data_IF_623960503959
#
_entry.id   IF_623960503959
#
_cell.length_a   1.000
_cell.length_b   1.000
_cell.length_c   1.000
_cell.angle_alpha   90.00
_cell.angle_beta   90.00
_cell.angle_gamma   90.00
#
_symmetry.space_group_name_H-M   'P 1'
#
loop_
_entity.id
_entity.type
_entity.pdbx_description
1 polymer ?
#
# COMPACT_ATOMS: atom_id res chain seq x y z
N UNK A 1 3.18 -38.36 53.20
CA UNK A 1 3.48 -37.84 51.92
C UNK A 1 4.65 -37.09 51.75
N UNK A 2 6.06 -37.26 51.27
CA UNK A 2 7.39 -36.80 51.15
C UNK A 2 7.81 -35.00 50.81
N UNK A 3 7.55 -34.39 51.43
CA UNK A 3 8.42 -32.60 51.11
C UNK A 3 8.75 -32.88 49.86
N UNK A 4 9.73 -33.95 49.11
CA UNK A 4 10.54 -33.62 47.53
C UNK A 4 9.85 -34.14 46.69
N UNK A 5 8.37 -35.04 46.60
CA UNK A 5 7.28 -34.53 45.88
C UNK A 5 6.73 -33.16 44.95
N UNK A 6 6.59 -32.79 46.25
CA UNK A 6 6.02 -31.33 46.30
C UNK A 6 7.24 -29.97 45.46
N UNK A 7 8.87 -30.31 45.49
CA UNK A 7 9.56 -28.97 44.99
C UNK A 7 9.79 -29.95 43.15
N UNK A 8 9.64 -30.80 43.27
CA UNK A 8 9.71 -31.12 41.37
C UNK A 8 8.16 -30.97 40.55
N UNK A 9 7.64 -30.66 41.30
CA UNK A 9 5.89 -30.09 40.32
C UNK A 9 5.98 -28.84 40.17
N UNK A 10 7.17 -27.76 41.12
CA UNK A 10 7.15 -26.59 40.88
C UNK A 10 8.11 -26.32 39.92
N UNK A 11 9.27 -26.74 39.72
CA UNK A 11 10.48 -26.59 38.84
C UNK A 11 9.63 -26.73 37.20
N UNK A 12 8.62 -27.60 37.80
CA UNK A 12 8.37 -27.62 36.01
C UNK A 12 7.25 -26.60 35.40
N UNK A 13 6.88 -26.24 35.89
CA UNK A 13 5.84 -25.24 35.87
C UNK A 13 6.42 -23.89 35.53
N UNK A 14 7.64 -23.62 36.01
CA UNK A 14 8.69 -22.40 35.78
C UNK A 14 8.81 -22.21 34.82
N UNK A 15 9.26 -23.44 34.53
CA UNK A 15 10.07 -23.93 32.28
C UNK A 15 9.09 -23.35 31.25
N UNK A 16 7.67 -24.10 31.87
CA UNK A 16 6.86 -23.97 30.07
C UNK A 16 6.72 -22.32 30.33
N UNK A 17 6.55 -21.48 31.36
CA UNK A 17 6.05 -19.82 31.54
C UNK A 17 7.24 -19.12 30.47
N UNK A 18 8.06 -19.38 29.87
CA UNK A 18 9.49 -18.63 29.66
C UNK A 18 9.16 -18.80 28.20
N UNK A 19 8.68 -19.30 26.89
CA UNK A 19 8.89 -20.00 25.78
C UNK A 19 7.61 -19.06 25.14
N UNK A 20 7.14 -18.18 25.06
CA UNK A 20 6.09 -17.49 24.24
C UNK A 20 6.62 -15.76 23.76
N UNK A 21 7.68 -15.18 24.10
CA UNK A 21 7.92 -13.31 23.99
C UNK A 21 8.81 -13.74 22.75
N UNK A 22 8.75 -14.36 21.98
CA UNK A 22 9.99 -13.81 20.78
C UNK A 22 9.21 -13.73 19.78
N UNK A 23 9.17 -12.75 18.94
CA UNK A 23 9.16 -12.22 17.57
C UNK A 23 7.70 -11.43 16.84
N UNK A 24 7.51 -10.40 17.95
CA UNK A 24 6.82 -9.04 17.59
C UNK A 24 7.47 -7.81 17.43
N UNK A 25 8.24 -7.88 18.01
CA UNK A 25 8.98 -6.56 18.13
C UNK A 25 10.20 -6.20 16.75
N UNK A 26 10.45 -7.24 16.31
CA UNK A 26 11.41 -6.96 14.96
C UNK A 26 10.80 -6.19 13.98
N UNK A 27 9.62 -6.72 13.74
CA UNK A 27 8.53 -5.86 12.66
C UNK A 27 8.74 -4.32 12.41
N UNK A 28 8.24 -3.90 13.70
CA UNK A 28 8.27 -2.28 13.82
C UNK A 28 9.09 -1.36 13.86
N UNK A 29 10.58 -2.03 13.69
CA UNK A 29 11.62 -1.31 13.53
C UNK A 29 11.89 -1.20 11.89
N UNK A 30 11.96 -1.88 11.11
CA UNK A 30 11.75 -1.86 9.88
C UNK A 30 10.85 -1.19 8.76
N UNK A 31 9.70 -0.77 9.75
CA UNK A 31 8.55 0.01 8.91
C UNK A 31 8.07 1.35 10.16
N UNK A 32 9.30 2.72 10.11
CA UNK A 32 9.07 3.25 10.88
C UNK A 32 8.29 4.70 10.70
N UNK A 33 7.88 5.05 9.86
CA UNK A 33 7.46 6.07 9.44
C UNK A 33 6.07 5.88 8.13
N UNK A 34 5.16 6.53 8.00
CA UNK A 34 4.12 6.42 6.58
C UNK A 34 3.98 7.63 6.67
N UNK A 35 3.26 8.06 5.73
CA UNK A 35 2.16 9.41 5.63
C UNK A 35 1.26 9.23 4.00
N UNK A 36 0.18 9.64 3.58
CA UNK A 36 -0.57 9.71 2.88
C UNK A 36 -1.23 11.48 3.07
N UNK A 37 -0.43 11.64 1.78
CA UNK A 37 -0.98 13.32 0.99
C UNK A 37 -2.09 13.33 -0.22
N UNK A 38 -2.79 14.62 -0.15
CA UNK A 38 -3.41 14.65 -1.68
C UNK A 38 -5.07 15.10 -0.94
N UNK A 39 -5.95 15.25 -2.31
CA UNK A 39 -7.31 15.90 -2.81
C UNK A 39 -8.48 14.95 -1.95
N UNK A 40 -7.36 13.29 -2.14
CA UNK A 40 -8.27 12.18 -2.23
C UNK A 40 -7.83 11.17 -0.48
N UNK A 41 -6.58 11.76 0.27
CA UNK A 41 -6.16 11.27 1.39
C UNK A 41 -5.51 12.00 1.98
N UNK A 42 -5.65 11.88 3.60
CA UNK A 42 -4.46 12.42 4.24
C UNK A 42 -4.54 11.83 5.79
N UNK A 43 -3.19 11.30 5.99
CA UNK A 43 -3.24 10.48 7.22
C UNK A 43 -1.65 10.36 7.44
N UNK A 44 -0.95 10.54 8.46
CA UNK A 44 0.37 10.29 9.07
C UNK A 44 0.46 9.08 10.29
N UNK A 45 1.45 8.25 10.38
CA UNK A 45 1.46 7.41 11.36
C UNK A 45 1.04 7.75 12.75
N UNK A 46 0.94 9.18 13.23
CA UNK A 46 0.87 9.79 14.47
C UNK A 46 -0.67 10.68 14.46
N UNK A 47 -1.33 10.44 13.53
CA UNK A 47 -2.13 11.40 13.31
C UNK A 47 -3.19 10.28 12.32
N UNK A 48 -4.99 10.41 13.16
CA UNK A 48 -6.01 9.87 12.69
C UNK A 48 -6.07 10.73 11.25
N UNK A 49 -6.45 9.68 10.27
CA UNK A 49 -7.36 10.80 8.84
C UNK A 49 -8.01 9.49 8.33
N UNK A 50 -7.94 9.59 6.77
CA UNK A 50 -8.93 8.38 5.73
C UNK A 50 -8.27 7.25 5.36
N UNK A 51 -6.97 7.48 5.91
CA UNK A 51 -5.68 6.09 5.80
C UNK A 51 -5.59 5.52 6.59
N UNK A 52 -5.77 4.52 6.51
CA UNK A 52 -4.71 3.81 8.18
C UNK A 52 -3.89 2.57 7.65
N UNK A 53 -2.44 2.24 8.02
CA UNK A 53 -1.86 1.13 7.68
C UNK A 53 -1.84 -0.15 8.89
N UNK A 54 -2.10 -0.89 7.98
CA UNK A 54 -1.69 -2.60 8.68
C UNK A 54 -1.09 -3.20 8.37
N UNK A 55 -0.10 -3.63 9.52
CA UNK A 55 0.76 -4.32 9.14
C UNK A 55 0.50 -6.06 8.95
N UNK A 56 0.84 -6.61 7.98
CA UNK A 56 0.94 -8.10 7.56
C UNK A 56 1.53 -9.01 8.02
N UNK A 57 1.39 -9.70 9.41
CA UNK A 57 2.22 -10.99 9.15
C UNK A 57 3.01 -11.52 8.37
N UNK A 58 4.77 -11.12 8.53
CA UNK A 58 5.45 -12.34 7.79
C UNK A 58 4.80 -14.11 7.82
N UNK A 59 4.71 -14.40 6.53
CA UNK A 59 4.23 -15.66 6.18
C UNK A 59 5.60 -16.77 6.59
N UNK A 60 4.56 -17.41 7.46
CA UNK A 60 5.63 -18.61 8.09
C UNK A 60 6.54 -19.50 7.02
N UNK A 61 7.97 -18.97 7.34
CA UNK A 61 8.94 -19.67 6.07
C UNK A 61 9.55 -18.86 5.13
N UNK A 62 8.73 -17.90 5.03
CA UNK A 62 9.44 -16.51 4.60
C UNK A 62 10.11 -15.69 4.80
N UNK A 63 11.06 -16.12 5.36
CA UNK A 63 12.22 -14.70 6.25
C UNK A 63 12.33 -13.63 5.02
N UNK A 64 12.35 -12.73 5.82
CA UNK A 64 12.93 -11.34 4.88
C UNK A 64 12.30 -10.30 4.07
N UNK A 65 10.16 -11.11 4.54
CA UNK A 65 9.57 -10.37 3.41
C UNK A 65 8.96 -9.19 4.36
N UNK A 66 8.75 -8.31 4.21
CA UNK A 66 7.77 -7.00 4.90
C UNK A 66 6.76 -6.44 4.06
N UNK A 67 5.40 -7.17 4.45
CA UNK A 67 4.09 -6.98 3.63
C UNK A 67 3.55 -5.69 4.62
N UNK A 68 3.04 -4.56 3.94
CA UNK A 68 1.87 -3.34 4.97
C UNK A 68 0.58 -3.70 3.80
N UNK A 69 -0.57 -3.51 4.89
CA UNK A 69 -1.74 -3.29 4.01
C UNK A 69 -2.13 -1.75 4.39
N UNK A 70 -2.51 -0.36 3.51
CA UNK A 70 -2.73 0.62 3.42
C UNK A 70 -4.31 0.39 3.15
N UNK A 71 -5.36 1.40 4.36
CA UNK A 71 -6.87 0.96 3.98
C UNK A 71 -7.54 2.55 3.93
N UNK A 72 -8.04 2.36 3.13
CA UNK A 72 -8.72 3.60 2.72
C UNK A 72 -10.02 3.73 3.09
N UNK A 73 -10.69 4.62 3.54
CA UNK A 73 -11.79 4.73 4.39
C UNK A 73 -12.69 5.46 3.23
N UNK A 74 -12.04 6.45 2.73
CA UNK A 74 -13.12 7.34 1.56
C UNK A 74 -11.86 8.20 0.36
N UNK A 75 -11.64 7.33 0.40
CA UNK A 75 -10.47 7.75 -1.19
C UNK A 75 -11.93 7.24 -2.93
N UNK A 76 -12.35 7.94 -3.14
CA UNK A 76 -13.75 8.15 -3.91
C UNK A 76 -13.92 9.10 -4.53
N UNK A 77 -13.96 9.00 -6.23
CA UNK A 77 -13.98 10.06 -6.94
C UNK A 77 -15.24 9.82 -7.39
N UNK A 78 -16.22 11.11 -7.55
CA UNK A 78 -17.91 11.02 -7.87
C UNK A 78 -18.14 12.26 -8.37
N UNK A 79 -18.11 12.02 -9.61
CA UNK A 79 -18.62 13.05 -10.78
C UNK A 79 -19.97 14.17 -10.51
N UNK A 80 -20.46 13.21 -9.86
CA UNK A 80 -22.17 13.63 -9.49
C UNK A 80 -22.42 14.87 -8.69
N UNK A 81 -21.06 15.06 -7.91
CA UNK A 81 -21.20 15.90 -6.69
C UNK A 81 -20.08 16.60 -6.93
N UNK A 82 -19.75 16.88 -8.22
CA UNK A 82 -19.40 17.99 -8.70
C UNK A 82 -19.39 19.10 -9.59
N UNK A 83 -19.76 20.46 -8.94
CA UNK A 83 -20.44 21.67 -9.94
C UNK A 83 -20.55 21.43 -11.11
N UNK A 84 -21.44 21.35 -11.99
CA UNK A 84 -21.36 21.31 -13.42
C UNK A 84 -20.42 21.64 -14.38
N UNK A 85 -20.14 23.55 -13.58
CA UNK A 85 -19.56 24.60 -14.73
C UNK A 85 -17.87 24.00 -14.52
N UNK A 86 -17.61 22.97 -13.22
CA UNK A 86 -16.29 22.35 -13.73
C UNK A 86 -15.88 21.38 -14.45
N UNK A 87 -14.77 21.68 -15.53
CA UNK A 87 -14.56 21.03 -16.34
C UNK A 87 -13.55 19.85 -16.17
N UNK A 88 -12.84 20.04 -15.73
CA UNK A 88 -11.58 19.72 -15.09
C UNK A 88 -11.60 18.98 -13.59
N UNK A 89 -11.71 17.79 -13.07
CA UNK A 89 -11.47 17.34 -11.50
C UNK A 89 -10.76 15.85 -11.30
N UNK A 90 -10.50 15.80 -10.01
CA UNK A 90 -10.10 14.85 -10.00
C UNK A 90 -9.64 14.81 -8.27
N UNK A 91 -8.72 13.31 -7.76
CA UNK A 91 -8.68 12.98 -6.87
C UNK A 91 -7.41 12.21 -6.83
N UNK A 92 -5.86 12.82 -5.78
CA UNK A 92 -4.64 12.39 -5.87
C UNK A 92 -4.18 11.67 -4.36
N UNK A 93 -3.82 11.08 -4.71
CA UNK A 93 -3.01 10.34 -2.86
C UNK A 93 -1.92 10.12 -3.39
N UNK A 94 -0.45 10.57 -2.74
CA UNK A 94 0.67 10.22 -2.88
C UNK A 94 0.44 9.00 -1.23
N UNK A 95 1.09 7.76 -1.10
CA UNK A 95 1.12 7.38 -0.08
C UNK A 95 3.15 7.13 -0.14
N UNK A 96 3.39 6.90 1.42
CA UNK A 96 5.13 7.18 1.26
C UNK A 96 5.00 6.86 2.93
N UNK A 97 6.14 5.46 2.49
CA UNK A 97 6.55 4.20 3.39
C UNK A 97 8.10 4.29 4.07
N UNK A 98 8.49 4.73 5.03
CA UNK A 98 10.10 4.54 4.99
C UNK A 98 10.05 3.26 5.26
N UNK A 99 11.47 2.32 4.88
CA UNK A 99 11.85 1.11 5.19
C UNK A 99 12.72 0.90 5.77
N UNK A 100 13.49 0.64 6.63
CA UNK A 100 14.65 1.01 7.26
C UNK A 100 15.12 -0.69 7.18
N UNK A 101 16.12 -0.78 6.08
CA UNK A 101 16.68 -2.60 6.54
C UNK A 101 17.30 -2.77 7.79
N UNK A 102 17.32 -3.83 8.48
CA UNK A 102 18.10 -4.52 9.27
C UNK A 102 19.77 -3.95 8.60
N UNK A 103 20.61 -4.22 10.04
CA UNK A 103 22.05 -4.07 9.02
C UNK A 103 22.47 -5.27 8.69
N UNK A 104 22.87 -4.88 7.95
CA UNK A 104 23.49 -6.49 6.69
C UNK A 104 22.56 -6.68 6.03
N UNK A 105 21.31 -6.36 6.03
CA UNK A 105 20.51 -6.59 4.81
C UNK A 105 20.30 -5.42 3.81
N UNK A 106 19.70 -5.49 2.87
CA UNK A 106 19.37 -4.53 1.84
C UNK A 106 17.98 -4.93 1.10
N UNK A 107 17.33 -4.20 0.31
CA UNK A 107 15.61 -4.25 -0.47
C UNK A 107 16.11 -4.70 -1.80
N UNK A 108 15.82 -5.67 -2.46
CA UNK A 108 16.09 -6.50 -3.46
C UNK A 108 14.70 -6.54 -4.42
N UNK A 109 13.61 -6.75 -4.16
CA UNK A 109 12.08 -5.93 -4.30
C UNK A 109 11.31 -5.79 -3.85
N UNK A 110 10.73 -5.18 -4.98
CA UNK A 110 9.33 -4.08 -3.78
C UNK A 110 8.00 -4.65 -5.10
N UNK A 111 7.02 -5.06 -4.37
CA UNK A 111 5.70 -4.96 -5.38
C UNK A 111 4.48 -4.24 -4.50
N UNK A 112 3.93 -3.41 -5.56
CA UNK A 112 2.66 -3.01 -4.80
C UNK A 112 1.18 -3.31 -5.74
N UNK A 113 0.62 -3.79 -4.86
CA UNK A 113 -0.79 -4.39 -5.64
C UNK A 113 -2.17 -3.57 -4.66
N UNK A 114 -2.98 -3.17 -5.89
CA UNK A 114 -3.83 -2.44 -5.73
C UNK A 114 -5.52 -3.05 -6.43
N UNK A 115 -6.42 -2.30 -6.46
CA UNK A 115 -7.59 -2.82 -7.42
C UNK A 115 -8.45 -1.87 -7.31
N UNK A 116 -8.36 -0.96 -8.76
CA UNK A 116 -8.89 0.18 -8.77
C UNK A 116 -10.75 -0.49 -9.63
N UNK A 117 -11.47 0.66 -9.40
CA UNK A 117 -13.20 0.19 -9.64
C UNK A 117 -13.56 1.34 -10.70
N UNK A 118 -13.99 1.56 -11.95
CA UNK A 118 -14.28 2.56 -12.31
C UNK A 118 -15.77 2.39 -13.01
N UNK A 119 -16.59 3.34 -13.11
CA UNK A 119 -17.92 3.34 -13.51
C UNK A 119 -18.31 4.99 -14.55
N UNK A 120 -18.64 4.64 -15.68
CA UNK A 120 -19.32 6.28 -16.05
C UNK A 120 -20.15 6.11 -17.25
N UNK A 121 -20.77 6.85 -17.37
CA UNK A 121 -21.61 6.91 -18.69
C UNK A 121 -20.92 7.84 -19.84
N UNK A 122 -21.59 8.26 -20.87
CA UNK A 122 -20.78 8.28 -22.11
C UNK A 122 -20.92 10.15 -21.70
N UNK A 123 -20.12 10.49 -22.17
CA UNK A 123 -19.60 12.03 -22.34
C UNK A 123 -18.69 12.61 -21.26
N UNK A 124 -18.05 11.91 -20.15
CA UNK A 124 -17.18 12.09 -19.33
C UNK A 124 -15.65 11.29 -19.66
N UNK A 125 -14.04 11.62 -20.38
CA UNK A 125 -13.39 11.38 -19.98
C UNK A 125 -13.29 10.97 -18.61
N UNK A 126 -12.07 9.86 -18.59
CA UNK A 126 -11.37 9.75 -17.22
C UNK A 126 -9.82 9.13 -17.31
N UNK A 127 -9.00 9.23 -16.73
CA UNK A 127 -8.14 9.19 -16.73
C UNK A 127 -7.32 8.74 -15.46
N UNK A 128 -6.86 6.93 -15.26
CA UNK A 128 -6.65 6.60 -13.99
C UNK A 128 -4.95 6.49 -14.03
N UNK A 129 -4.10 6.54 -13.16
CA UNK A 129 -2.63 6.74 -13.36
C UNK A 129 -2.85 6.43 -11.80
N UNK A 130 -1.57 5.04 -11.59
CA UNK A 130 -0.99 4.49 -10.33
C UNK A 130 -0.04 4.14 -10.22
N UNK A 131 1.67 4.60 -9.60
CA UNK A 131 2.83 4.42 -10.47
C UNK A 131 3.15 4.63 -8.59
N UNK A 132 4.50 3.22 -8.59
CA UNK A 132 5.60 2.97 -7.60
C UNK A 132 6.54 3.07 -7.59
N UNK A 133 6.78 4.34 -6.95
CA UNK A 133 8.17 4.76 -6.45
C UNK A 133 9.39 4.15 -5.71
N UNK A 134 10.45 4.69 -5.86
CA UNK A 134 11.57 4.32 -4.62
C UNK A 134 12.01 5.34 -4.65
N UNK A 135 12.17 6.30 -3.81
CA UNK A 135 12.61 8.15 -3.88
C UNK A 135 12.25 8.50 -4.83
N UNK A 136 12.68 9.29 -5.40
CA UNK A 136 12.18 10.39 -6.67
C UNK A 136 12.07 9.32 -8.40
N UNK A 137 12.82 7.98 -8.02
CA UNK A 137 12.97 6.75 -9.30
C UNK A 137 11.31 6.21 -9.22
N UNK A 138 10.78 6.41 -10.52
CA UNK A 138 9.65 5.33 -10.98
C UNK A 138 9.89 4.10 -10.96
N UNK A 139 9.17 2.87 -10.50
CA UNK A 139 9.26 1.60 -10.74
C UNK A 139 8.55 0.99 -12.15
N UNK A 140 7.70 1.49 -11.72
CA UNK A 140 6.52 1.59 -12.75
C UNK A 140 5.13 2.11 -12.52
N UNK A 141 4.37 1.82 -13.79
CA UNK A 141 2.97 2.58 -13.66
C UNK A 141 2.55 2.21 -14.58
N UNK A 142 1.01 1.93 -13.93
CA UNK A 142 -0.52 1.51 -14.35
C UNK A 142 -0.76 2.65 -14.87
N UNK A 143 -0.96 3.16 -16.82
CA UNK A 143 -2.10 4.15 -16.70
C UNK A 143 -3.35 3.18 -17.69
N UNK A 144 -4.57 3.96 -17.18
CA UNK A 144 -5.81 3.75 -18.22
C UNK A 144 -6.37 5.10 -18.12
N UNK A 145 -7.48 4.64 -19.50
CA UNK A 145 -8.01 5.85 -20.32
C UNK A 145 -9.35 5.32 -20.75
N UNK A 146 -10.64 5.81 -19.77
CA UNK A 146 -11.89 5.14 -20.53
C UNK A 146 -12.21 6.53 -21.41
N UNK A 147 -12.17 6.32 -22.55
CA UNK A 147 -12.96 7.78 -23.33
C UNK A 147 -13.93 8.32 -23.42
N UNK A 148 -14.29 9.45 -23.81
CA UNK A 148 -15.95 10.16 -23.13
C UNK A 148 -16.74 9.31 -24.13
N UNK A 149 -16.32 8.58 -25.55
CA UNK A 149 -17.75 8.22 -26.02
C UNK A 149 -18.22 6.41 -25.54
N UNK A 150 -17.08 5.82 -24.60
CA UNK A 150 -17.60 4.40 -24.28
C UNK A 150 -18.71 5.25 -22.53
N UNK A 151 -19.78 4.29 -22.92
CA UNK A 151 -20.08 4.17 -21.48
C UNK A 151 -19.62 2.75 -20.69
N UNK A 152 -19.61 2.67 -19.46
CA UNK A 152 -18.59 1.90 -18.60
C UNK A 152 -19.34 1.60 -17.44
N UNK A 153 -20.12 0.46 -17.44
CA UNK A 153 -20.51 -0.14 -16.16
C UNK A 153 -20.12 -0.18 -14.58
N UNK A 154 -19.02 -1.40 -15.33
CA UNK A 154 -18.14 -1.42 -14.32
C UNK A 154 -16.74 -1.85 -14.90
N UNK A 155 -15.74 -1.30 -14.78
CA UNK A 155 -14.24 -1.24 -15.23
C UNK A 155 -13.52 -1.76 -14.07
N UNK A 156 -12.65 -3.15 -14.32
CA UNK A 156 -11.79 -3.02 -12.61
C UNK A 156 -10.22 -3.20 -13.32
N UNK A 157 -9.54 -2.62 -12.74
CA UNK A 157 -8.27 -2.78 -13.51
C UNK A 157 -7.43 -2.88 -11.70
N UNK A 158 -6.77 -4.13 -12.21
CA UNK A 158 -6.14 -4.72 -10.96
C UNK A 158 -4.73 -3.76 -11.23
N UNK A 159 -3.61 -3.39 -10.60
CA UNK A 159 -2.63 -2.68 -10.38
C UNK A 159 -1.66 -3.59 -9.78
N UNK A 160 -0.71 -3.86 -10.35
CA UNK A 160 0.03 -4.99 -9.88
C UNK A 160 1.87 -4.76 -10.35
N UNK A 161 2.33 -3.74 -9.77
CA UNK A 161 3.41 -2.97 -10.05
C UNK A 161 4.69 -3.81 -9.22
N UNK A 162 5.53 -4.28 -10.12
CA UNK A 162 6.86 -5.07 -9.66
C UNK A 162 7.96 -4.64 -10.07
N UNK A 163 9.57 -4.37 -9.46
CA UNK A 163 10.26 -4.40 -9.97
C UNK A 163 11.49 -5.00 -8.41
N UNK A 164 12.92 -5.15 -9.26
CA UNK A 164 13.97 -6.22 -8.61
C UNK A 164 13.43 -7.00 -9.03
N UNK A 165 14.14 -8.22 -8.15
CA UNK A 165 14.15 -9.55 -8.34
C UNK A 165 13.12 -10.49 -8.31
N UNK A 166 13.27 -10.91 -9.79
CA UNK A 166 11.84 -11.78 -10.12
C UNK A 166 11.03 -10.86 -10.96
N UNK A 167 11.46 -9.35 -10.82
CA UNK A 167 10.35 -8.46 -12.07
C UNK A 167 11.21 -8.47 -13.46
N UNK A 168 10.28 -7.68 -14.05
CA UNK A 168 11.23 -7.11 -15.65
C UNK A 168 11.80 -6.10 -14.96
N UNK A 169 11.55 -4.72 -14.34
CA UNK A 169 12.05 -4.23 -14.28
C UNK A 169 13.11 -4.04 -12.84
N UNK A 170 14.00 -3.55 -13.25
CA UNK A 170 15.63 -3.86 -12.42
C UNK A 170 15.10 -2.27 -10.90
N UNK A 171 15.35 -2.95 -10.00
CA UNK A 171 15.31 -1.74 -8.77
C UNK A 171 17.40 -1.12 -9.00
N UNK A 172 17.23 0.05 -8.46
CA UNK A 172 18.50 0.42 -8.54
C UNK A 172 19.24 -0.08 -7.62
N UNK A 173 20.57 -0.12 -7.32
CA UNK A 173 21.77 -0.67 -6.83
C UNK A 173 21.26 -0.18 -5.32
N UNK A 174 20.72 -0.90 -4.55
CA UNK A 174 20.64 -0.40 -3.23
C UNK A 174 21.68 -0.52 -2.03
N UNK A 175 22.24 0.20 -0.87
CA UNK A 175 23.10 -0.16 -0.10
C UNK A 175 22.54 -0.72 1.10
N UNK A 176 23.64 -1.25 1.80
CA UNK A 176 23.00 -2.05 2.81
C UNK A 176 22.22 -1.48 4.11
N UNK A 177 21.53 -1.98 4.69
CA UNK A 177 21.07 -0.97 5.70
C UNK A 177 20.56 0.60 5.81
N UNK A 178 20.35 0.57 4.20
CA UNK A 178 20.02 1.88 3.74
C UNK A 178 18.81 2.26 3.37
N UNK A 179 18.52 3.04 4.56
CA UNK A 179 16.70 3.30 4.73
C UNK A 179 16.41 4.30 3.36
N UNK A 180 15.23 3.62 3.04
CA UNK A 180 13.99 4.10 1.93
C UNK A 180 13.31 4.70 1.70
N UNK A 181 12.30 5.35 1.08
CA UNK A 181 11.27 5.88 1.19
C UNK A 181 10.64 5.25 0.03
N UNK A 182 9.62 3.90 -0.52
CA UNK A 182 8.85 3.41 -1.05
C UNK A 182 7.59 4.50 -1.34
N UNK A 183 7.45 5.12 -1.93
CA UNK A 183 6.01 5.48 -2.51
C UNK A 183 5.06 5.05 -3.56
N UNK A 184 3.54 5.07 -3.44
CA UNK A 184 2.69 4.78 -4.11
C UNK A 184 1.76 5.82 -4.71
N UNK A 185 1.79 6.29 -5.93
CA UNK A 185 0.60 7.32 -6.11
C UNK A 185 -0.24 7.36 -6.95
N UNK A 186 -1.67 7.61 -6.17
CA UNK A 186 -2.75 7.21 -7.45
C UNK A 186 -3.19 8.82 -7.79
N UNK A 187 -3.83 8.94 -9.44
CA UNK A 187 -4.29 10.61 -9.92
C UNK A 187 -5.52 10.00 -10.39
N UNK A 188 -6.72 10.35 -10.61
CA UNK A 188 -7.61 10.02 -11.32
C UNK A 188 -8.17 11.56 -11.46
N UNK A 189 -8.08 11.90 -13.10
CA UNK A 189 -8.32 12.51 -13.12
C UNK A 189 -9.53 12.48 -14.21
N UNK A 190 -11.11 13.20 -14.48
CA UNK A 190 -12.03 13.26 -15.17
C UNK A 190 -11.92 14.59 -15.98
N UNK A 191 -12.50 14.81 -17.07
CA UNK A 191 -12.51 15.70 -18.37
C UNK A 191 -13.80 15.47 -18.61
N UNK A 192 -15.45 16.80 -18.40
CA UNK A 192 -16.13 16.59 -19.03
C UNK A 192 -16.43 18.22 -20.04
N UNK A 193 -17.57 17.99 -20.51
CA UNK A 193 -18.12 19.90 -21.23
C UNK A 193 -18.77 20.23 -19.93
N UNK A 194 -18.61 21.41 -20.46
CA UNK A 194 -19.20 22.61 -19.58
C UNK A 194 -20.67 22.11 -19.44
N UNK A 195 -21.16 22.11 -17.87
CA UNK A 195 -22.35 22.28 -17.92
C UNK A 195 -23.30 21.05 -17.86
N UNK A 196 -22.28 20.04 -18.22
CA UNK A 196 -22.82 18.36 -18.69
C UNK A 196 -22.91 17.56 -17.14
N UNK A 197 -24.32 17.33 -16.45
CA UNK A 197 -24.47 16.46 -15.72
C UNK A 197 -24.03 15.12 -16.21
N UNK A 198 -23.39 14.33 -15.52
CA UNK A 198 -22.67 12.94 -15.67
C UNK A 198 -22.63 12.36 -14.48
N UNK A 199 -22.80 11.06 -14.53
CA UNK A 199 -23.24 9.70 -13.62
C UNK A 199 -21.35 9.38 -13.88
N UNK A 200 -20.60 9.92 -12.75
CA UNK A 200 -19.30 8.77 -12.85
C UNK A 200 -18.52 8.75 -11.33
N UNK A 201 -18.19 7.29 -11.33
CA UNK A 201 -17.50 6.86 -9.79
C UNK A 201 -15.92 5.95 -10.04
N UNK A 202 -15.27 6.65 -9.26
CA UNK A 202 -13.82 5.37 -9.42
C UNK A 202 -13.63 5.65 -8.01
N UNK A 203 -13.55 4.51 -7.28
CA UNK A 203 -13.17 3.86 -6.25
C UNK A 203 -11.85 2.61 -6.38
N UNK A 204 -11.12 2.54 -5.23
CA UNK A 204 -11.17 1.46 -4.56
C UNK A 204 -12.10 0.15 -4.55
N UNK A 205 -11.32 -1.13 -4.85
CA UNK A 205 -12.61 -2.08 -4.69
C UNK A 205 -12.85 -2.16 -3.38
N UNK A 206 -13.83 -3.35 -2.81
CA UNK A 206 -14.23 -3.45 -1.68
C UNK A 206 -13.55 -3.55 -0.51
N UNK A 207 -12.25 -4.16 -0.73
CA UNK A 207 -10.77 -4.02 0.03
C UNK A 207 -10.17 -2.77 0.34
N UNK A 208 -10.90 -1.51 -0.41
CA UNK A 208 -9.94 0.15 -0.51
C UNK A 208 -8.37 0.03 0.13
N UNK A 209 -7.78 -1.13 -0.55
CA UNK A 209 -6.64 -0.80 0.07
C UNK A 209 -5.58 -1.04 -1.04
N UNK A 210 -4.26 -0.81 -0.44
CA UNK A 210 -3.25 -1.00 -1.14
C UNK A 210 -2.20 -1.56 -0.52
N UNK A 211 -1.83 -2.95 -1.10
CA UNK A 211 -0.66 -3.44 -0.30
C UNK A 211 0.63 -3.35 -0.90
N UNK A 212 1.38 -3.37 0.08
CA UNK A 212 3.13 -3.08 -0.70
C UNK A 212 4.02 -3.89 -0.01
N UNK A 213 4.23 -4.65 -0.58
CA UNK A 213 5.59 -5.97 -0.09
C UNK A 213 7.19 -5.21 -0.56
N UNK A 214 8.04 -5.21 0.58
CA UNK A 214 9.20 -5.63 0.46
C UNK A 214 9.99 -6.56 0.90
N UNK A 215 10.82 -6.83 -0.13
CA UNK A 215 11.72 -8.31 0.08
C UNK A 215 12.84 -7.88 0.40
N UNK A 216 13.74 -8.48 1.37
CA UNK A 216 15.22 -7.99 1.94
C UNK A 216 15.91 -9.21 1.36
N UNK A 217 17.20 -9.28 1.20
CA UNK A 217 18.26 -10.01 1.12
C UNK A 217 19.18 -9.75 2.15
N UNK A 218 20.26 -10.80 2.26
CA UNK A 218 21.72 -10.73 2.57
C UNK A 218 22.86 -9.85 2.25
N UNK A 219 23.40 -8.59 2.82
CA UNK A 219 24.53 -8.17 1.96
C UNK A 219 25.90 -8.94 1.41
N UNK A 220 25.67 -9.19 0.53
CA UNK A 220 27.29 -9.88 0.14
C UNK A 220 28.68 -9.28 0.20
#
# INVERSE_FOLDING_TARGET
>A
MSARKLISALLVAFLIGLSSKASYGASKSVLNDWFALGSGCRAKSDLPGNVRMEGIPAEAGVPDRYKVKFVFSDFTLRGERVDPGVEKFGRECAVRLNINPPEGKRIVGIRARTKVIAAKDVGPSLDILSELKLGAVSLGKVQRRLDSAARVSVHEDIVDIEAGEGATDPLPQLGCGEPKIIGFDYSWVATRAKNQKIFMTVDLSREKSLVIDAILSDCK
#
